data_IF_683708507268
#
_entry.id   IF_683708507268
#
_cell.length_a   1.000
_cell.length_b   1.000
_cell.length_c   1.000
_cell.angle_alpha   90.00
_cell.angle_beta   90.00
_cell.angle_gamma   90.00
#
_symmetry.space_group_name_H-M   'P 1'
#
loop_
_entity.id
_entity.type
_entity.pdbx_description
1 polymer ?
#
# COMPACT_ATOMS: atom_id res chain seq x y z
N UNK A 1 -17.44 13.76 11.30
CA UNK A 1 -17.36 11.83 11.22
C UNK A 1 -16.35 11.75 9.98
N UNK A 2 -15.14 11.73 11.07
CA UNK A 2 -13.68 11.76 10.47
C UNK A 2 -13.03 10.68 11.44
N UNK A 3 -13.11 10.23 12.18
CA UNK A 3 -12.91 9.62 13.59
C UNK A 3 -12.96 7.99 13.82
N UNK A 4 -13.67 7.52 12.67
CA UNK A 4 -13.49 6.32 12.43
C UNK A 4 -13.60 5.70 11.46
N UNK A 5 -12.20 4.78 11.20
CA UNK A 5 -11.93 4.15 9.99
C UNK A 5 -13.38 3.15 9.45
N UNK A 6 -13.86 3.55 9.67
CA UNK A 6 -15.38 2.43 9.17
C UNK A 6 -15.88 2.83 7.66
N UNK A 7 -14.50 3.65 6.51
CA UNK A 7 -14.30 3.70 5.54
C UNK A 7 -13.63 2.57 4.91
N UNK A 8 -12.98 1.95 5.85
CA UNK A 8 -12.09 0.77 5.56
C UNK A 8 -12.51 -0.62 5.59
N UNK A 9 -13.80 -0.67 6.13
CA UNK A 9 -14.54 -1.92 5.89
C UNK A 9 -14.68 -2.52 4.90
N UNK A 10 -15.03 -1.83 3.86
CA UNK A 10 -15.02 -2.53 2.12
C UNK A 10 -13.95 -3.19 1.91
N UNK A 11 -12.74 -2.49 2.10
CA UNK A 11 -11.59 -3.06 2.00
C UNK A 11 -10.78 -3.85 2.55
N UNK A 12 -11.42 -4.19 3.60
CA UNK A 12 -11.06 -6.19 4.33
C UNK A 12 -12.17 -6.67 3.93
N UNK A 13 -12.93 -6.54 3.45
CA UNK A 13 -13.94 -7.05 2.00
C UNK A 13 -13.14 -7.87 1.41
N UNK A 14 -12.36 -6.80 0.59
CA UNK A 14 -12.11 -7.30 -0.65
C UNK A 14 -10.67 -8.04 -0.37
N UNK A 15 -10.27 -8.17 0.93
CA UNK A 15 -9.28 -9.22 0.92
C UNK A 15 -9.49 -10.47 0.99
N UNK A 16 -10.93 -10.23 2.03
CA UNK A 16 -11.59 -11.66 2.30
C UNK A 16 -12.03 -12.15 0.87
N UNK A 17 -12.34 -11.57 -0.29
CA UNK A 17 -12.90 -12.17 -1.62
C UNK A 17 -11.78 -12.50 -2.71
N UNK A 18 -10.73 -12.31 -2.01
CA UNK A 18 -8.94 -12.59 -2.72
C UNK A 18 -9.15 -11.29 -4.08
N UNK A 19 -9.81 -10.35 -4.39
CA UNK A 19 -10.17 -9.27 -5.02
C UNK A 19 -8.53 -8.17 -4.69
N UNK A 20 -8.19 -8.38 -3.30
CA UNK A 20 -7.31 -7.42 -2.99
C UNK A 20 -6.43 -8.40 -1.67
N UNK A 21 -5.04 -7.60 -1.56
CA UNK A 21 -4.36 -8.43 -0.23
C UNK A 21 -4.02 -7.71 0.66
N UNK A 22 -3.86 -8.20 2.52
CA UNK A 22 -3.67 -6.95 3.02
C UNK A 22 -1.66 -6.31 2.84
N UNK A 23 -1.15 -7.05 2.23
CA UNK A 23 0.43 -6.52 1.91
C UNK A 23 0.32 -6.33 0.56
N UNK A 24 0.58 -5.20 -0.17
CA UNK A 24 0.51 -5.16 -1.72
C UNK A 24 0.55 -3.71 -2.22
N UNK A 25 0.89 -3.09 -3.33
CA UNK A 25 0.90 -2.11 -4.10
C UNK A 25 -0.29 -1.33 -3.62
N UNK A 26 -1.00 0.24 -3.59
CA UNK A 26 -1.85 0.61 -3.04
C UNK A 26 -2.76 0.69 -4.33
N UNK A 27 -4.50 0.84 -4.64
CA UNK A 27 -4.96 1.03 -5.87
C UNK A 27 -4.74 2.25 -6.27
N UNK A 28 -4.40 2.04 -7.27
CA UNK A 28 -4.09 3.82 -8.61
C UNK A 28 -5.50 3.66 -9.27
N UNK A 29 -5.58 4.76 -9.60
CA UNK A 29 -6.75 5.41 -10.66
C UNK A 29 -5.71 5.28 -12.17
N UNK A 30 -7.29 4.88 -12.86
CA UNK A 30 -6.93 4.54 -14.49
C UNK A 30 -5.96 6.19 -14.96
N UNK A 31 -6.24 7.12 -14.65
CA UNK A 31 -5.57 8.64 -15.12
C UNK A 31 -4.34 8.45 -14.41
N UNK A 32 -3.99 7.79 -12.96
CA UNK A 32 -2.32 7.89 -12.95
C UNK A 32 -1.33 6.88 -13.11
N UNK A 33 -1.90 6.41 -14.46
CA UNK A 33 -0.81 4.90 -15.05
C UNK A 33 -0.13 6.02 -15.48
N UNK A 34 -0.19 7.09 -16.20
CA UNK A 34 0.56 8.14 -17.11
C UNK A 34 1.96 8.68 -16.03
N UNK A 35 1.84 8.44 -14.66
CA UNK A 35 2.48 9.21 -13.83
C UNK A 35 3.46 8.16 -13.39
N UNK A 36 3.41 6.48 -13.48
CA UNK A 36 3.82 5.27 -13.09
C UNK A 36 4.77 5.00 -14.16
N UNK A 37 6.55 5.10 -13.35
CA UNK A 37 7.39 5.16 -14.88
C UNK A 37 7.60 3.38 -14.08
N UNK A 38 6.96 2.93 -14.83
CA UNK A 38 6.87 1.21 -14.35
C UNK A 38 5.78 0.26 -14.53
N UNK A 39 5.96 -1.61 -14.47
CA UNK A 39 4.79 -2.38 -14.32
C UNK A 39 5.05 -3.30 -13.33
N UNK A 40 6.06 -2.77 -12.83
CA UNK A 40 5.59 -4.09 -11.37
C UNK A 40 4.45 -4.06 -10.75
N UNK A 41 3.98 -2.74 -10.89
CA UNK A 41 2.54 -2.78 -10.23
C UNK A 41 1.32 -4.18 -10.34
N UNK A 42 1.68 -4.04 -11.94
CA UNK A 42 0.81 -4.50 -12.63
C UNK A 42 0.85 -6.43 -12.43
N UNK A 43 1.91 -6.69 -11.65
CA UNK A 43 2.36 -8.48 -11.54
C UNK A 43 2.07 -8.59 -10.46
N UNK A 44 1.47 -8.05 -9.13
CA UNK A 44 0.95 -7.55 -7.66
C UNK A 44 -0.49 -7.69 -7.87
N UNK A 45 -1.16 -7.90 -6.76
CA UNK A 45 -2.47 -7.84 -5.91
C UNK A 45 -2.65 -6.39 -5.19
N UNK A 46 -3.07 -5.55 -4.83
CA UNK A 46 -3.61 -4.16 -4.94
C UNK A 46 -3.54 -4.43 -3.18
N UNK A 47 -2.95 -3.58 -2.00
CA UNK A 47 -2.72 -3.88 -0.96
C UNK A 47 -3.51 -3.07 0.10
N UNK A 48 -4.14 -3.06 1.07
CA UNK A 48 -4.66 -2.26 1.98
C UNK A 48 -3.53 -1.66 2.34
N UNK A 49 -2.38 -1.94 2.54
CA UNK A 49 -0.88 -1.56 3.03
C UNK A 49 -0.22 -2.09 2.07
N UNK A 50 1.32 -1.44 2.19
CA UNK A 50 2.70 -1.39 1.41
C UNK A 50 3.97 -0.54 1.43
N UNK A 51 4.46 -1.00 1.49
CA UNK A 51 5.88 -0.53 1.45
C UNK A 51 6.16 1.13 0.96
N UNK A 52 5.38 1.69 -0.10
CA UNK A 52 5.49 3.10 -0.09
C UNK A 52 4.57 3.89 0.80
N UNK A 53 3.28 2.91 1.04
CA UNK A 53 2.61 3.61 2.48
C UNK A 53 3.35 4.15 3.52
N UNK A 54 3.73 2.88 3.72
CA UNK A 54 4.84 2.54 5.33
C UNK A 54 5.94 3.96 5.27
N UNK A 55 6.38 3.95 3.68
CA UNK A 55 7.64 4.73 3.99
C UNK A 55 7.78 6.10 4.21
N UNK A 56 6.68 6.53 3.90
CA UNK A 56 6.71 8.14 3.17
C UNK A 56 5.76 8.92 4.22
N UNK A 57 6.34 9.78 5.20
CA UNK A 57 5.77 10.64 5.88
C UNK A 57 6.22 12.05 5.52
N UNK A 58 5.59 12.33 4.09
CA UNK A 58 5.06 13.75 3.30
C UNK A 58 6.31 14.26 2.04
N UNK A 59 7.00 13.00 2.04
CA UNK A 59 8.44 13.80 0.77
C UNK A 59 8.63 12.69 -0.70
N UNK A 60 7.93 12.29 -0.91
CA UNK A 60 7.97 11.53 -2.35
C UNK A 60 7.01 11.49 -3.05
N UNK A 61 7.27 11.50 -4.33
CA UNK A 61 6.57 11.82 -5.70
C UNK A 61 5.75 10.37 -5.59
N UNK A 62 4.97 10.62 -6.81
CA UNK A 62 4.21 9.38 -7.21
C UNK A 62 5.04 8.57 -7.84
N UNK A 63 6.32 9.25 -8.63
CA UNK A 63 7.10 8.47 -9.65
C UNK A 63 7.70 7.76 -8.81
N UNK A 64 8.03 7.79 -7.29
CA UNK A 64 9.00 7.15 -6.41
C UNK A 64 8.42 5.70 -6.07
N UNK A 65 7.07 5.76 -5.92
CA UNK A 65 6.03 4.87 -5.63
C UNK A 65 6.63 3.35 -6.83
N UNK A 66 7.05 3.71 -7.73
CA UNK A 66 7.62 2.56 -8.83
C UNK A 66 8.58 2.05 -8.20
N UNK A 67 9.90 2.56 -7.34
CA UNK A 67 10.67 1.74 -7.01
C UNK A 67 9.99 1.01 -5.89
N UNK A 68 9.03 1.38 -4.86
CA UNK A 68 8.38 0.56 -4.00
C UNK A 68 7.99 -0.56 -4.38
N UNK A 69 7.40 -0.29 -5.32
CA UNK A 69 6.46 -1.63 -5.98
C UNK A 69 7.48 -2.63 -6.45
N UNK A 70 8.61 -2.23 -7.16
CA UNK A 70 9.74 -2.85 -7.62
C UNK A 70 9.92 -3.77 -6.50
N UNK A 71 10.75 -2.51 -5.57
CA UNK A 71 11.34 -3.30 -4.62
C UNK A 71 10.64 -4.64 -3.64
N UNK A 72 9.15 -4.49 -3.70
CA UNK A 72 8.35 -5.30 -2.94
C UNK A 72 8.51 -6.62 -3.78
N UNK A 73 8.32 -6.20 -5.12
CA UNK A 73 8.00 -7.73 -6.05
C UNK A 73 8.92 -7.94 -6.09
N UNK A 74 10.19 -7.91 -5.94
CA UNK A 74 11.78 -8.61 -5.97
C UNK A 74 11.96 -9.05 -4.17
N UNK A 75 11.36 -8.78 -3.59
CA UNK A 75 11.59 -9.06 -1.95
C UNK A 75 10.08 -10.03 -1.31
N UNK A 76 9.13 -10.38 -2.11
CA UNK A 76 8.14 -10.63 -2.17
C UNK A 76 8.73 -12.14 -1.19
N UNK A 77 7.94 -11.64 0.50
CA UNK A 77 8.30 -12.98 1.05
C UNK A 77 7.30 -12.92 2.37
N UNK A 78 6.91 -13.70 3.21
CA UNK A 78 6.22 -13.61 3.92
C UNK A 78 6.58 -12.50 5.64
N UNK A 79 7.88 -12.64 5.02
CA UNK A 79 8.97 -11.70 6.30
C UNK A 79 8.76 -10.67 5.73
N UNK A 80 8.54 -10.49 4.79
CA UNK A 80 8.44 -8.71 4.20
C UNK A 80 7.19 -8.08 4.08
N UNK A 81 6.01 -8.73 4.58
CA UNK A 81 4.67 -8.91 4.54
C UNK A 81 4.69 -8.08 6.42
N UNK A 82 5.05 -9.31 6.88
CA UNK A 82 5.10 -9.09 8.22
C UNK A 82 5.85 -7.79 8.63
N UNK A 83 7.09 -7.67 7.85
CA UNK A 83 7.77 -5.90 8.20
C UNK A 83 6.81 -5.34 8.03
N UNK A 84 6.13 -4.83 6.63
CA UNK A 84 5.09 -3.92 6.42
C UNK A 84 3.88 -4.02 7.32
N UNK A 85 3.58 -4.94 7.65
CA UNK A 85 2.51 -4.93 8.71
C UNK A 85 2.58 -3.98 10.13
N UNK A 86 3.98 -4.25 10.59
CA UNK A 86 4.85 -3.94 11.77
C UNK A 86 4.61 -2.73 11.60
N UNK A 87 5.17 -1.96 10.26
CA UNK A 87 5.31 -0.55 9.92
C UNK A 87 4.10 0.12 9.85
N UNK A 88 3.04 -0.35 9.16
CA UNK A 88 1.62 0.22 9.26
C UNK A 88 1.28 0.20 10.92
N UNK A 89 0.97 -0.45 12.02
CA UNK A 89 0.32 -0.48 13.04
C UNK A 89 1.19 0.61 13.62
N UNK A 90 2.66 0.82 13.14
CA UNK A 90 3.62 1.85 14.65
C UNK A 90 2.84 2.95 13.78
N UNK A 91 2.81 3.30 12.33
CA UNK A 91 2.63 4.54 11.66
C UNK A 91 0.81 4.73 12.25
N UNK A 92 0.47 4.22 11.97
CA UNK A 92 -1.68 4.12 13.05
C UNK A 92 -1.24 4.17 14.07
N UNK A 93 -0.53 4.09 15.12
CA UNK A 93 -0.61 4.51 16.56
C UNK A 93 0.25 5.60 17.00
N UNK A 94 1.06 6.06 15.85
CA UNK A 94 1.85 7.58 16.21
C UNK A 94 0.76 8.37 15.82
N UNK A 95 -0.86 8.13 15.25
CA UNK A 95 -1.62 9.31 15.07
C UNK A 95 -0.95 10.33 14.24
N UNK A 96 -0.45 10.25 13.50
CA UNK A 96 0.02 11.55 12.46
C UNK A 96 -0.81 11.93 11.34
N UNK A 97 -1.94 11.56 11.52
CA UNK A 97 -2.93 11.56 10.58
C UNK A 97 -3.46 12.92 10.77
N UNK A 98 -3.20 13.63 9.67
CA UNK A 98 -3.63 14.88 8.98
C UNK A 98 -3.86 14.41 7.88
#
# INVERSE_FOLDING_TARGET
MRKTSLDELPQIWNVLCADMSLVGPRPMLVNQKYFYPGTDYYKLRPGISGNWQVSLRNESTFADRAAYDRHYNLALSLKEDMRILKDTVHVVLRATGY
#
